data_IF_945220243829
#
_entry.id   IF_945220243829
#
_cell.length_a   1.000
_cell.length_b   1.000
_cell.length_c   1.000
_cell.angle_alpha   90.00
_cell.angle_beta   90.00
_cell.angle_gamma   90.00
#
_symmetry.space_group_name_H-M   'P 1'
#
loop_
_entity.id
_entity.type
_entity.pdbx_description
1 polymer ?
#
# COMPACT_ATOMS: atom_id res chain seq x y z
N UNK A 1 -0.60 31.68 -12.18
CA UNK A 1 0.10 30.59 -11.47
C UNK A 1 -0.40 30.18 -10.37
N UNK A 2 -0.83 28.40 -10.36
CA UNK A 2 -1.36 27.62 -9.39
C UNK A 2 -0.19 27.48 -8.63
N UNK A 3 -0.55 27.80 -6.89
CA UNK A 3 0.29 27.77 -5.76
C UNK A 3 -0.22 25.66 -5.68
N UNK A 4 0.86 24.95 -5.78
CA UNK A 4 0.14 23.63 -5.32
C UNK A 4 0.74 24.24 -3.75
N UNK A 5 0.16 23.60 -2.57
CA UNK A 5 0.72 23.29 -1.43
C UNK A 5 1.15 22.27 -1.12
N UNK A 6 2.82 22.46 -1.20
CA UNK A 6 3.83 21.71 -0.95
C UNK A 6 4.05 20.70 0.54
N UNK A 7 2.78 20.72 0.88
CA UNK A 7 2.76 19.49 2.06
C UNK A 7 2.39 17.52 1.39
N UNK A 8 2.83 17.66 0.19
CA UNK A 8 2.78 16.02 -0.15
C UNK A 8 4.31 15.75 -0.96
N UNK A 9 5.09 16.73 -1.02
CA UNK A 9 6.00 16.24 -1.89
C UNK A 9 6.64 14.77 -1.38
N UNK A 10 6.82 14.41 -0.33
CA UNK A 10 7.24 13.01 0.17
C UNK A 10 6.18 12.08 -0.21
N UNK A 11 5.20 12.40 -0.54
CA UNK A 11 4.05 10.99 -0.97
C UNK A 11 4.20 10.67 -2.51
N UNK A 12 4.64 11.40 -2.95
CA UNK A 12 4.95 11.31 -4.77
C UNK A 12 6.33 10.85 -5.84
N UNK A 13 5.92 10.01 -5.55
CA UNK A 13 7.61 9.03 -5.91
C UNK A 13 7.75 9.59 -7.22
N UNK A 14 8.92 10.24 -7.50
CA UNK A 14 9.54 10.96 -8.95
C UNK A 14 10.65 9.33 -9.23
N UNK A 15 10.88 9.10 -10.75
CA UNK A 15 11.69 8.56 -11.60
C UNK A 15 12.26 9.32 -12.60
N UNK A 16 13.36 9.08 -13.38
CA UNK A 16 14.00 9.73 -13.70
C UNK A 16 13.32 10.50 -15.16
N UNK A 17 11.88 10.22 -15.78
CA UNK A 17 11.37 10.88 -16.16
C UNK A 17 9.70 10.76 -16.45
N UNK A 18 9.30 10.11 -14.77
CA UNK A 18 7.81 9.79 -14.31
C UNK A 18 7.48 10.28 -13.14
N UNK A 19 6.55 10.82 -12.78
CA UNK A 19 6.19 11.15 -11.34
C UNK A 19 4.99 10.76 -11.18
N UNK A 20 4.70 9.83 -10.28
CA UNK A 20 3.51 9.25 -9.77
C UNK A 20 3.00 9.02 -8.66
N UNK A 21 1.85 8.77 -8.28
CA UNK A 21 1.24 8.58 -6.63
C UNK A 21 -0.14 7.29 -6.80
N UNK A 22 0.79 5.87 -6.74
CA UNK A 22 -0.01 4.55 -6.94
C UNK A 22 -0.66 4.53 -5.24
N UNK A 23 -1.85 3.93 -5.18
CA UNK A 23 -2.64 3.69 -3.76
C UNK A 23 -3.05 2.87 -4.80
N UNK A 24 -3.06 1.71 -3.97
CA UNK A 24 -3.56 0.38 -4.17
C UNK A 24 -3.92 -0.62 -2.72
N UNK A 25 -5.29 -1.17 -3.13
CA UNK A 25 -5.79 -1.68 -2.07
C UNK A 25 -5.08 -3.44 -2.29
N UNK A 26 -4.88 -4.10 -1.39
CA UNK A 26 -4.22 -5.48 -1.48
C UNK A 26 -5.61 -5.78 -0.62
N UNK A 27 -6.29 -7.34 -1.14
CA UNK A 27 -7.05 -8.21 -0.40
C UNK A 27 -6.91 -9.20 -0.31
N UNK A 28 -6.76 -10.40 0.37
CA UNK A 28 -6.09 -11.84 0.22
C UNK A 28 -7.61 -12.72 0.50
N UNK A 29 -7.57 -13.89 0.27
CA UNK A 29 -8.74 -14.81 -0.08
C UNK A 29 -7.69 -16.24 0.52
N UNK A 30 -8.14 -16.97 1.13
CA UNK A 30 -7.74 -18.34 1.66
C UNK A 30 -7.94 -19.49 0.67
N UNK A 31 -7.61 -20.20 0.52
CA UNK A 31 -7.61 -21.28 -0.76
C UNK A 31 -8.97 -22.26 0.53
N UNK A 32 -9.81 -22.33 -0.56
CA UNK A 32 -11.68 -22.71 0.41
C UNK A 32 -11.99 -21.95 1.05
N UNK A 33 -11.71 -20.64 1.10
CA UNK A 33 -11.98 -19.42 2.17
C UNK A 33 -12.63 -20.05 3.53
N UNK A 34 -11.55 -21.27 4.16
CA UNK A 34 -11.47 -21.37 5.58
C UNK A 34 -11.31 -19.82 6.51
N UNK A 35 -12.15 -19.95 7.72
CA UNK A 35 -11.73 -18.79 8.47
C UNK A 35 -9.99 -19.57 9.32
N UNK A 36 -8.96 -18.97 8.46
CA UNK A 36 -7.89 -19.19 8.82
C UNK A 36 -6.77 -18.18 9.47
N UNK A 37 -7.37 -17.00 9.11
CA UNK A 37 -7.01 -15.63 9.25
C UNK A 37 -7.06 -15.36 10.33
N UNK A 38 -5.80 -15.99 11.52
CA UNK A 38 -6.29 -15.21 12.90
C UNK A 38 -5.32 -14.50 13.13
N UNK A 39 -5.14 -14.07 14.52
CA UNK A 39 -4.28 -12.77 14.64
C UNK A 39 -2.90 -13.33 14.27
N UNK A 40 -2.16 -14.40 14.37
CA UNK A 40 -0.38 -14.38 14.43
C UNK A 40 -0.48 -14.82 12.48
N UNK A 41 -1.25 -15.13 12.04
CA UNK A 41 -1.09 -15.66 10.34
C UNK A 41 -1.45 -13.87 9.76
N UNK A 42 -2.27 -13.00 10.56
CA UNK A 42 -2.47 -11.76 10.27
C UNK A 42 -1.15 -10.78 10.43
N UNK A 43 -0.27 -11.02 11.42
CA UNK A 43 0.93 -9.98 12.27
C UNK A 43 1.64 -10.54 11.11
N UNK A 44 1.89 -11.63 10.68
CA UNK A 44 3.27 -12.45 9.72
C UNK A 44 2.89 -11.55 8.87
N UNK A 45 1.72 -11.81 8.11
CA UNK A 45 1.54 -11.24 6.92
C UNK A 45 1.69 -9.65 6.85
N UNK A 46 1.11 -9.52 7.79
CA UNK A 46 1.71 -7.44 7.83
C UNK A 46 3.22 -6.85 7.83
N UNK A 47 4.09 -8.09 8.37
CA UNK A 47 5.56 -7.65 8.39
C UNK A 47 5.67 -8.44 6.67
N UNK A 48 5.78 -8.81 5.91
CA UNK A 48 5.79 -9.56 4.70
C UNK A 48 5.30 -8.25 3.84
N UNK A 49 4.15 -7.40 4.00
CA UNK A 49 4.01 -6.48 3.45
C UNK A 49 4.03 -5.13 3.57
N UNK A 50 4.44 -4.85 4.47
CA UNK A 50 4.75 -3.46 5.29
C UNK A 50 6.28 -2.31 4.80
#
# INVERSE_FOLDING_TARGET
MILWSMNKETDIRRGRHCVFLMHVHLVFVTRYRRQIFDYDATEKLRTYFS
#
